data_IF_868081748960
#
_entry.id   IF_868081748960
#
_cell.length_a   1.000
_cell.length_b   1.000
_cell.length_c   1.000
_cell.angle_alpha   90.00
_cell.angle_beta   90.00
_cell.angle_gamma   90.00
#
_symmetry.space_group_name_H-M   'P 1'
#
loop_
_entity.id
_entity.type
_entity.pdbx_description
1 polymer ?
#
# COMPACT_ATOMS: atom_id res chain seq x y z
N UNK A 1 8.52 9.44 19.20
CA UNK A 1 8.67 8.16 18.21
C UNK A 1 7.07 7.61 17.61
N UNK A 2 7.08 7.68 16.77
CA UNK A 2 5.48 7.57 16.18
C UNK A 2 4.93 8.70 15.64
N UNK A 3 5.57 9.91 15.28
CA UNK A 3 4.80 10.62 14.67
C UNK A 3 4.85 10.39 12.89
N UNK A 4 3.95 10.87 12.38
CA UNK A 4 3.51 10.25 11.07
C UNK A 4 2.84 12.21 10.42
N UNK A 5 3.32 11.70 8.96
CA UNK A 5 3.02 12.74 7.24
C UNK A 5 1.86 11.85 6.93
N UNK A 6 0.88 12.59 6.98
CA UNK A 6 -0.46 12.20 5.97
C UNK A 6 0.08 13.46 4.56
N UNK A 7 -0.16 12.43 3.67
CA UNK A 7 0.08 12.94 1.85
C UNK A 7 -0.93 12.93 0.99
N UNK A 8 -2.11 13.75 1.41
CA UNK A 8 -3.65 13.33 0.59
C UNK A 8 -3.34 14.32 -1.48
N UNK A 9 -4.12 12.95 -1.76
CA UNK A 9 -4.63 13.35 -3.28
C UNK A 9 -5.96 13.08 -3.91
N UNK A 10 -6.65 14.42 -4.79
CA UNK A 10 -7.66 14.15 -5.42
C UNK A 10 -7.54 13.55 -6.29
N UNK A 11 -8.34 12.21 -6.83
CA UNK A 11 -8.28 11.38 -7.94
C UNK A 11 -8.50 12.45 -9.04
N UNK A 12 -8.05 12.19 -10.41
CA UNK A 12 -8.10 12.71 -10.92
C UNK A 12 -9.60 12.23 -11.79
N UNK A 13 -10.43 12.53 -12.88
CA UNK A 13 -11.28 11.71 -13.08
C UNK A 13 -11.23 10.72 -14.13
N UNK A 14 -11.63 9.30 -13.88
CA UNK A 14 -11.36 8.56 -14.48
C UNK A 14 -10.11 7.95 -14.19
N UNK A 15 -9.67 8.29 -12.88
CA UNK A 15 -8.55 7.34 -12.47
C UNK A 15 -9.05 6.80 -11.16
N UNK A 16 -7.76 5.49 -10.55
CA UNK A 16 -8.16 5.35 -8.82
C UNK A 16 -6.84 4.84 -8.64
N UNK A 17 -7.24 4.36 -7.01
CA UNK A 17 -5.93 4.10 -6.26
C UNK A 17 -5.04 3.15 -6.61
N UNK A 18 -5.58 1.88 -7.81
CA UNK A 18 -4.30 1.44 -8.32
C UNK A 18 -3.47 1.59 -9.80
N UNK A 19 -4.30 3.20 -10.09
CA UNK A 19 -3.41 4.03 -11.10
C UNK A 19 -2.23 4.51 -10.34
N UNK A 20 -2.48 5.24 -9.18
CA UNK A 20 -1.40 5.66 -8.39
C UNK A 20 -0.32 4.89 -8.07
N UNK A 21 -1.00 3.73 -7.54
CA UNK A 21 -0.11 2.84 -6.91
C UNK A 21 1.38 2.22 -8.35
N UNK A 22 0.52 2.04 -9.30
CA UNK A 22 1.34 1.56 -10.78
C UNK A 22 2.07 2.57 -10.54
N UNK A 23 1.70 4.06 -10.79
CA UNK A 23 2.76 5.82 -11.22
C UNK A 23 3.88 5.34 -10.27
N UNK A 24 3.69 5.11 -9.22
CA UNK A 24 4.55 5.06 -8.03
C UNK A 24 5.26 4.11 -8.55
N UNK A 25 5.28 2.51 -8.44
CA UNK A 25 5.55 1.55 -8.83
C UNK A 25 6.69 1.89 -10.27
N UNK A 26 6.49 1.92 -11.40
CA UNK A 26 6.59 2.74 -12.50
C UNK A 26 7.88 4.00 -12.33
N UNK A 27 7.54 4.55 -11.08
CA UNK A 27 8.32 5.67 -10.94
C UNK A 27 8.10 6.70 -11.71
N UNK A 28 6.79 6.83 -12.56
CA UNK A 28 6.25 8.10 -12.86
C UNK A 28 5.97 9.27 -12.09
N UNK A 29 5.54 8.28 -10.45
CA UNK A 29 5.05 9.36 -9.47
C UNK A 29 5.91 9.41 -8.66
N UNK A 30 6.54 10.26 -8.35
CA UNK A 30 7.71 10.58 -7.27
C UNK A 30 7.21 11.66 -6.11
N UNK A 31 7.73 11.12 -4.82
CA UNK A 31 6.96 11.90 -3.28
C UNK A 31 8.63 12.36 -2.97
N UNK A 32 9.04 13.72 -2.99
CA UNK A 32 10.44 13.67 -2.28
C UNK A 32 10.23 14.26 -1.09
N UNK A 33 10.69 13.95 0.30
CA UNK A 33 10.30 14.79 1.40
C UNK A 33 11.96 14.90 2.12
N UNK A 34 11.76 16.10 2.51
CA UNK A 34 13.24 16.86 2.46
C UNK A 34 12.87 17.22 4.41
N UNK A 35 13.67 16.30 5.51
CA UNK A 35 13.46 16.32 7.07
C UNK A 35 14.37 17.21 7.65
N UNK A 36 14.00 18.42 7.60
CA UNK A 36 15.05 19.65 7.78
C UNK A 36 15.94 18.94 9.26
N UNK A 37 15.27 18.35 10.39
CA UNK A 37 15.34 17.98 11.77
C UNK A 37 15.17 17.12 12.04
N UNK A 38 16.02 16.11 12.13
CA UNK A 38 16.28 14.89 13.14
C UNK A 38 16.67 15.15 14.41
N UNK A 39 16.41 13.75 15.49
CA UNK A 39 17.09 14.16 16.63
C UNK A 39 18.47 13.92 16.30
N UNK A 40 19.10 13.78 15.51
CA UNK A 40 20.58 13.93 15.57
C UNK A 40 20.94 14.96 15.42
N UNK A 41 20.87 16.29 15.00
CA UNK A 41 20.56 17.59 14.99
C UNK A 41 20.83 17.58 13.05
N UNK A 42 20.81 16.48 12.59
CA UNK A 42 21.38 16.66 11.21
C UNK A 42 19.64 16.46 10.06
N UNK A 43 19.98 16.70 8.65
CA UNK A 43 18.99 16.85 8.00
C UNK A 43 19.04 15.69 6.90
N UNK A 44 17.76 15.12 6.41
CA UNK A 44 17.62 13.92 5.39
C UNK A 44 16.83 14.09 4.25
N UNK A 45 16.79 13.31 2.97
CA UNK A 45 15.72 13.78 2.17
C UNK A 45 15.71 12.22 1.56
N UNK A 46 14.45 11.66 1.12
CA UNK A 46 13.95 10.27 0.71
C UNK A 46 12.87 10.42 -0.45
N UNK A 47 12.67 9.92 -0.84
CA UNK A 47 11.24 9.47 -2.32
C UNK A 47 10.92 8.43 -1.91
N UNK A 48 10.05 8.18 -2.12
CA UNK A 48 8.68 6.82 -2.16
C UNK A 48 9.73 5.73 -2.51
N UNK A 49 10.10 4.59 -2.36
CA UNK A 49 10.98 3.80 -3.16
C UNK A 49 9.74 2.46 -3.55
N UNK A 50 8.93 2.83 -4.62
CA UNK A 50 8.23 1.52 -5.20
C UNK A 50 7.00 1.41 -4.08
N UNK A 51 6.11 0.13 -4.77
CA UNK A 51 5.07 -0.14 -3.56
C UNK A 51 5.55 -1.48 -2.98
N UNK A 52 5.53 -1.40 -1.49
CA UNK A 52 5.63 -2.72 -0.95
C UNK A 52 3.84 -3.88 -1.36
N UNK A 53 4.49 -4.83 -1.54
CA UNK A 53 3.57 -5.56 -2.31
C UNK A 53 2.42 -5.91 -0.86
N UNK A 54 1.19 -6.49 -1.22
CA UNK A 54 0.25 -6.96 -0.19
C UNK A 54 1.18 -8.23 0.55
N UNK A 55 1.12 -8.00 2.25
CA UNK A 55 1.23 -9.98 2.55
C UNK A 55 0.59 -10.73 2.33
N UNK A 56 0.96 -11.84 1.38
CA UNK A 56 0.44 -13.13 1.03
C UNK A 56 -0.96 -14.05 2.36
N UNK A 57 -0.72 -13.17 3.18
CA UNK A 57 -2.25 -12.91 4.02
C UNK A 57 -3.53 -13.08 3.34
N UNK A 58 -3.03 -11.78 2.91
CA UNK A 58 -4.67 -11.77 2.11
C UNK A 58 -5.34 -12.74 0.98
N UNK A 59 -3.47 -13.50 0.07
CA UNK A 59 -4.51 -14.58 -0.20
C UNK A 59 -4.75 -15.27 0.22
N UNK A 60 -4.21 -16.16 1.77
CA UNK A 60 -4.30 -17.29 2.30
C UNK A 60 -5.80 -16.97 3.13
N UNK A 61 -6.10 -15.81 3.30
CA UNK A 61 -7.99 -15.48 3.77
C UNK A 61 -8.59 -16.00 2.53
N UNK A 62 -8.29 -15.35 1.26
CA UNK A 62 -9.16 -16.06 0.40
C UNK A 62 -9.35 -17.79 0.55
N UNK A 63 -8.12 -17.96 0.20
CA UNK A 63 -8.05 -19.19 0.12
C UNK A 63 -8.90 -20.55 1.54
N UNK A 64 -8.59 -19.63 2.60
CA UNK A 64 -9.26 -20.02 3.31
C UNK A 64 -11.06 -19.96 3.54
N UNK A 65 -11.33 -19.13 3.64
CA UNK A 65 -12.44 -18.66 3.08
C UNK A 65 -13.05 -19.71 2.02
N UNK A 66 -12.83 -19.87 0.71
CA UNK A 66 -12.99 -20.75 -0.56
C UNK A 66 -13.14 -21.99 0.16
N UNK A 67 -12.37 -22.55 0.76
CA UNK A 67 -12.18 -24.08 1.19
C UNK A 67 -12.68 -24.30 2.61
N UNK A 68 -13.45 -23.44 3.47
CA UNK A 68 -14.59 -23.37 4.12
C UNK A 68 -15.83 -23.53 2.84
N UNK A 69 -16.11 -22.57 2.39
CA UNK A 69 -17.28 -22.77 1.16
C UNK A 69 -17.58 -23.88 0.44
N UNK A 70 -15.98 -24.30 0.32
CA UNK A 70 -16.58 -25.56 -0.71
C UNK A 70 -17.14 -26.77 0.63
N UNK A 71 -16.08 -26.68 1.72
CA UNK A 71 -16.58 -27.58 2.69
C UNK A 71 -17.84 -27.59 3.09
N UNK A 72 -18.49 -26.26 3.83
CA UNK A 72 -19.88 -26.18 3.68
C UNK A 72 -21.23 -26.70 2.76
N UNK A 73 -20.73 -26.59 1.67
CA UNK A 73 -21.32 -26.89 0.11
C UNK A 73 -21.62 -28.77 0.04
N UNK A 74 -20.36 -29.38 0.44
CA UNK A 74 -20.57 -30.59 0.59
C UNK A 74 -21.17 -31.25 1.65
N UNK A 75 -21.73 -30.29 2.77
CA UNK A 75 -22.10 -31.07 4.22
C UNK A 75 -23.96 -30.77 3.79
N UNK A 76 -24.42 -30.19 2.79
CA UNK A 76 -25.84 -29.52 2.63
C UNK A 76 -26.54 -30.68 1.68
N UNK A 77 -25.73 -30.75 0.58
CA UNK A 77 -25.67 -31.97 -0.68
C UNK A 77 -25.60 -33.60 0.12
#
# INVERSE_FOLDING_TARGET
PGEWLGVGFNLLSGKTFADVLADIADGDLRIGIHVQGFRNGGSESFVNNGVVPEPATVGLLAAGLLSLAAGRRRRIA
#
